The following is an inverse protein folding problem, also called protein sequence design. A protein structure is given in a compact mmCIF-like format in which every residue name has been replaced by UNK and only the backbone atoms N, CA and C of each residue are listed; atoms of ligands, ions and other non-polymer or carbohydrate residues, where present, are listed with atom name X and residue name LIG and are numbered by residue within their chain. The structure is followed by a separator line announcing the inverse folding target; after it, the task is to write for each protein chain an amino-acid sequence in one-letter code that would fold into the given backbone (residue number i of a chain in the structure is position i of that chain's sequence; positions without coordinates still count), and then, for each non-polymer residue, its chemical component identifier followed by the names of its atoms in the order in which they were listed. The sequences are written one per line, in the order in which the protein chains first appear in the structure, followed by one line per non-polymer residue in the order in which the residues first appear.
data_IF_440120177035
#
_entry.id   IF_440120177035
#
_cell.length_a   1.000
_cell.length_b   1.000
_cell.length_c   1.000
_cell.angle_alpha   90.00
_cell.angle_beta   90.00
_cell.angle_gamma   90.00
#
_symmetry.space_group_name_H-M   'P 1'
#
loop_
_entity.id
_entity.type
_entity.pdbx_description
1 polymer ?
#
# COMPACT_ATOMS: atom_id res chain seq x y z
N UNK A 1 -30.14 -7.52 -25.66
CA UNK A 1 -29.05 -7.85 -24.91
C UNK A 1 -28.73 -9.35 -24.70
N UNK A 2 -29.49 -10.30 -24.53
CA UNK A 2 -30.13 -11.68 -24.36
C UNK A 2 -29.52 -12.80 -25.12
N UNK A 3 -29.99 -12.40 -26.64
CA UNK A 3 -30.14 -13.15 -27.93
C UNK A 3 -29.08 -13.77 -28.52
N UNK A 4 -27.95 -12.91 -28.47
CA UNK A 4 -26.56 -12.65 -29.19
C UNK A 4 -25.45 -13.97 -28.38
N UNK A 5 -26.15 -14.38 -27.19
CA UNK A 5 -24.95 -15.33 -26.18
C UNK A 5 -24.95 -16.61 -26.25
N UNK A 6 -26.14 -17.24 -27.13
CA UNK A 6 -26.41 -18.55 -27.11
C UNK A 6 -25.92 -19.59 -28.51
N UNK A 7 -25.54 -18.42 -29.51
CA UNK A 7 -24.92 -19.58 -30.73
C UNK A 7 -23.11 -19.31 -30.25
N UNK A 8 -22.85 -18.83 -29.76
CA UNK A 8 -21.24 -17.86 -29.75
C UNK A 8 -20.70 -19.12 -28.08
N UNK A 9 -21.68 -19.49 -27.44
CA UNK A 9 -21.44 -20.32 -26.31
C UNK A 9 -21.21 -21.64 -26.87
N UNK A 10 -21.94 -21.85 -27.62
CA UNK A 10 -21.91 -23.74 -28.34
C UNK A 10 -20.21 -23.83 -29.33
N UNK A 11 -19.71 -22.62 -29.59
CA UNK A 11 -18.73 -22.66 -30.35
C UNK A 11 -17.98 -22.86 -29.49
N UNK A 12 -17.89 -22.26 -28.30
CA UNK A 12 -16.92 -22.06 -27.17
C UNK A 12 -16.72 -23.24 -26.76
N UNK A 13 -17.71 -23.98 -26.11
CA UNK A 13 -17.82 -24.95 -25.31
C UNK A 13 -17.12 -26.56 -26.33
N UNK A 14 -17.69 -26.14 -27.86
CA UNK A 14 -17.13 -27.35 -28.50
C UNK A 14 -15.28 -27.23 -28.86
N UNK A 15 -14.69 -25.76 -28.87
CA UNK A 15 -13.70 -25.45 -29.34
C UNK A 15 -12.63 -25.80 -27.82
N UNK A 16 -13.28 -25.84 -26.35
CA UNK A 16 -12.81 -26.26 -25.70
C UNK A 16 -12.87 -27.85 -25.07
N UNK A 17 -13.96 -28.43 -25.67
CA UNK A 17 -14.03 -29.87 -25.37
C UNK A 17 -12.94 -30.48 -26.39
N UNK A 18 -12.44 -30.12 -27.77
CA UNK A 18 -11.81 -30.60 -28.53
C UNK A 18 -10.19 -30.13 -27.88
N UNK A 19 -10.00 -28.63 -27.67
CA UNK A 19 -8.92 -28.50 -26.95
C UNK A 19 -8.77 -29.34 -25.69
N UNK A 20 -9.11 -29.68 -24.83
CA UNK A 20 -9.14 -30.78 -23.80
C UNK A 20 -9.48 -31.59 -24.09
N UNK A 21 -9.99 -32.66 -25.02
CA UNK A 21 -9.83 -33.88 -25.45
C UNK A 21 -8.32 -33.97 -26.11
N UNK A 22 -7.47 -33.39 -26.84
CA UNK A 22 -6.37 -33.36 -27.57
C UNK A 22 -5.14 -33.60 -26.10
N UNK A 23 -5.52 -32.47 -24.92
CA UNK A 23 -4.61 -32.59 -24.03
C UNK A 23 -4.73 -33.73 -23.58
N UNK A 24 -5.73 -34.17 -23.11
CA UNK A 24 -6.50 -35.15 -22.49
C UNK A 24 -5.15 -36.51 -23.13
N UNK A 25 -5.39 -36.99 -24.50
CA UNK A 25 -5.38 -37.94 -25.62
C UNK A 25 -3.44 -37.61 -25.14
N UNK A 26 -2.61 -36.97 -24.98
CA UNK A 26 -1.39 -36.63 -25.02
C UNK A 26 -0.80 -36.31 -23.79
N UNK A 27 -1.16 -36.30 -22.75
CA UNK A 27 -0.98 -36.53 -21.16
C UNK A 27 -0.82 -38.16 -21.36
N UNK A 28 -1.69 -38.50 -21.60
CA UNK A 28 -2.44 -39.93 -21.48
C UNK A 28 -1.03 -40.97 -22.49
N UNK A 29 -0.87 -40.59 -23.29
CA UNK A 29 0.31 -41.20 -24.41
C UNK A 29 1.30 -41.27 -23.39
N UNK A 30 2.06 -39.83 -22.78
CA UNK A 30 3.08 -40.04 -22.25
C UNK A 30 2.70 -40.19 -20.61
N UNK A 31 1.89 -40.65 -20.32
CA UNK A 31 1.75 -41.48 -19.03
C UNK A 31 1.48 -40.64 -17.75
N UNK A 32 0.98 -39.37 -17.77
CA UNK A 32 1.09 -38.19 -17.04
C UNK A 32 -0.82 -37.87 -16.58
N UNK A 33 -0.64 -38.52 -14.68
CA UNK A 33 -1.94 -38.66 -14.51
C UNK A 33 -2.15 -37.27 -14.12
N UNK A 34 -3.14 -36.38 -14.97
CA UNK A 34 -3.72 -35.18 -14.99
C UNK A 34 -5.37 -34.84 -15.36
N UNK A 35 -6.17 -34.34 -14.37
CA UNK A 35 -7.76 -34.19 -15.13
C UNK A 35 -7.46 -32.75 -15.25
N UNK A 36 -7.73 -32.84 -16.78
CA UNK A 36 -7.80 -31.00 -17.80
C UNK A 36 -9.48 -30.94 -18.16
N UNK A 37 -9.71 -29.97 -17.73
CA UNK A 37 -11.27 -29.79 -18.01
C UNK A 37 -10.92 -27.72 -18.02
N UNK A 38 -12.52 -27.36 -18.98
CA UNK A 38 -12.87 -26.04 -19.22
C UNK A 38 -13.47 -25.25 -18.27
N UNK A 39 -12.27 -24.35 -17.94
CA UNK A 39 -12.44 -23.65 -16.41
C UNK A 39 -13.68 -22.46 -16.90
N UNK A 40 -15.05 -21.78 -16.68
CA UNK A 40 -15.25 -20.40 -17.26
C UNK A 40 -15.03 -19.40 -16.46
N UNK A 41 -14.69 -18.31 -17.36
CA UNK A 41 -14.17 -17.09 -16.05
C UNK A 41 -15.61 -16.46 -15.72
N UNK A 42 -15.61 -16.14 -13.94
CA UNK A 42 -16.78 -14.95 -13.31
C UNK A 42 -17.33 -14.11 -14.61
N UNK A 43 -18.38 -13.87 -14.52
CA UNK A 43 -18.60 -12.37 -15.29
C UNK A 43 -17.80 -10.96 -14.85
N UNK A 44 -17.94 -10.88 -13.52
CA UNK A 44 -17.28 -9.54 -12.53
C UNK A 44 -16.10 -9.80 -12.51
N UNK A 45 -14.72 -10.83 -13.20
CA UNK A 45 -13.69 -11.02 -13.53
C UNK A 45 -13.59 -10.21 -14.88
N UNK A 46 -14.48 -10.85 -16.16
CA UNK A 46 -14.61 -10.67 -17.12
C UNK A 46 -14.68 -8.98 -17.35
N UNK A 47 -15.35 -8.44 -16.50
CA UNK A 47 -15.78 -7.04 -16.66
C UNK A 47 -14.63 -6.30 -16.19
N UNK A 48 -13.69 -6.58 -15.30
CA UNK A 48 -12.69 -6.19 -14.14
C UNK A 48 -11.44 -6.31 -15.50
N UNK A 49 -11.67 -7.07 -15.67
CA UNK A 49 -10.21 -7.28 -17.14
C UNK A 49 -10.36 -6.37 -17.94
N UNK A 50 -11.97 -5.77 -18.78
CA UNK A 50 -12.20 -4.98 -19.62
C UNK A 50 -11.83 -3.51 -19.01
N UNK A 51 -12.32 -3.52 -18.11
CA UNK A 51 -12.15 -1.75 -17.40
C UNK A 51 -10.76 -1.47 -17.71
N UNK A 52 -9.43 -2.83 -16.85
CA UNK A 52 -8.12 -2.85 -17.06
C UNK A 52 -7.23 -2.27 -18.07
N UNK A 53 -8.17 -3.28 -19.06
CA UNK A 53 -7.14 -2.74 -20.60
C UNK A 53 -7.76 -2.24 -21.43
N UNK A 54 -8.71 -1.19 -21.52
CA UNK A 54 -9.80 -0.92 -22.80
C UNK A 54 -9.99 -1.90 -23.17
N UNK A 55 -10.13 -3.26 -23.44
CA UNK A 55 -10.52 -3.89 -24.73
C UNK A 55 -12.29 -3.73 -24.67
N UNK A 56 -12.36 -3.75 -25.73
CA UNK A 56 -13.51 -4.13 -26.89
C UNK A 56 -14.55 -4.74 -26.41
N UNK A 57 -15.40 -4.86 -26.28
CA UNK A 57 -16.89 -6.16 -26.17
C UNK A 57 -16.80 -7.53 -26.96
N UNK A 58 -16.06 -7.07 -27.85
CA UNK A 58 -15.92 -7.95 -28.77
C UNK A 58 -14.58 -8.98 -28.42
N UNK A 59 -13.31 -8.23 -27.92
CA UNK A 59 -12.68 -9.42 -27.59
C UNK A 59 -12.39 -9.91 -26.31
N UNK A 60 -13.98 -9.61 -25.43
CA UNK A 60 -14.20 -10.17 -24.30
C UNK A 60 -15.02 -11.19 -24.52
N UNK A 61 -15.12 -12.04 -25.49
CA UNK A 61 -15.64 -13.56 -25.81
C UNK A 61 -14.37 -14.25 -26.49
N UNK A 62 -13.20 -13.76 -26.52
CA UNK A 62 -11.95 -14.74 -26.11
C UNK A 62 -11.93 -15.07 -24.86
N UNK A 63 -12.68 -15.84 -23.81
CA UNK A 63 -12.21 -15.84 -22.41
C UNK A 63 -12.32 -17.58 -22.64
N UNK A 64 -11.19 -17.96 -23.03
CA UNK A 64 -11.14 -19.51 -23.06
C UNK A 64 -10.19 -19.53 -21.86
N UNK A 65 -10.71 -20.35 -21.25
CA UNK A 65 -9.41 -21.15 -20.00
C UNK A 65 -9.48 -22.39 -19.76
N UNK A 66 -8.30 -23.25 -19.19
CA UNK A 66 -8.17 -24.40 -19.30
C UNK A 66 -7.60 -24.63 -17.93
N UNK A 67 -8.00 -25.75 -17.42
CA UNK A 67 -7.12 -26.07 -16.22
C UNK A 67 -6.53 -27.92 -16.15
N UNK A 68 -5.64 -27.69 -15.51
CA UNK A 68 -5.07 -29.47 -15.82
C UNK A 68 -4.60 -29.39 -14.15
N UNK A 69 -5.23 -30.19 -13.21
CA UNK A 69 -5.33 -30.54 -12.04
C UNK A 69 -4.61 -32.04 -11.96
N UNK A 70 -3.22 -31.73 -11.47
CA UNK A 70 -1.99 -32.88 -11.50
C UNK A 70 -2.10 -33.72 -10.08
N UNK A 71 -1.40 -34.83 -9.83
CA UNK A 71 -0.92 -35.21 -8.87
C UNK A 71 0.16 -35.07 -8.14
N UNK A 72 1.20 -34.40 -8.86
CA UNK A 72 2.14 -34.41 -7.97
C UNK A 72 2.90 -33.38 -8.86
N UNK A 73 3.72 -32.41 -7.93
CA UNK A 73 4.12 -30.99 -8.75
C UNK A 73 5.43 -31.88 -10.17
N UNK A 74 5.86 -32.79 -10.40
CA UNK A 74 6.61 -33.21 -10.88
C UNK A 74 5.40 -33.26 -12.52
N UNK A 75 4.39 -33.62 -12.40
CA UNK A 75 3.36 -33.77 -13.28
C UNK A 75 2.68 -32.77 -13.86
N UNK A 76 3.03 -31.52 -13.18
CA UNK A 76 2.02 -30.33 -13.57
C UNK A 76 3.70 -29.54 -14.27
N UNK A 77 4.92 -30.36 -14.31
CA UNK A 77 5.71 -29.21 -14.82
C UNK A 77 5.86 -30.33 -16.33
N UNK A 78 5.78 -31.43 -16.21
CA UNK A 78 5.16 -32.64 -17.61
C UNK A 78 4.32 -32.23 -18.16
N UNK A 79 3.38 -31.93 -17.85
CA UNK A 79 1.95 -31.23 -18.19
C UNK A 79 1.97 -29.66 -19.31
N UNK A 80 3.27 -28.90 -18.46
CA UNK A 80 3.21 -27.82 -19.06
C UNK A 80 4.32 -28.20 -20.14
N UNK A 81 4.99 -28.96 -20.00
CA UNK A 81 6.24 -29.54 -21.06
C UNK A 81 5.37 -30.00 -22.28
N UNK A 82 4.23 -30.90 -22.13
CA UNK A 82 3.05 -31.38 -22.64
C UNK A 82 2.40 -30.18 -23.67
N UNK A 83 2.21 -29.05 -22.97
CA UNK A 83 1.10 -28.32 -24.05
C UNK A 83 2.26 -27.49 -24.47
N UNK A 84 3.20 -27.52 -23.85
CA UNK A 84 4.34 -26.31 -24.95
C UNK A 84 5.07 -26.97 -26.44
N UNK A 85 4.73 -28.56 -25.89
CA UNK A 85 5.31 -29.06 -27.44
C UNK A 85 3.91 -29.01 -28.54
N UNK A 86 3.10 -28.74 -28.03
CA UNK A 86 1.85 -29.05 -28.89
C UNK A 86 1.08 -27.87 -29.33
N UNK A 87 1.30 -26.80 -28.63
CA UNK A 87 1.06 -25.48 -28.64
C UNK A 87 1.82 -24.42 -28.27
N UNK A 88 2.44 -23.47 -29.45
CA UNK A 88 3.03 -22.59 -29.30
C UNK A 88 2.82 -21.20 -27.93
N UNK A 89 3.54 -21.35 -27.25
CA UNK A 89 3.22 -20.39 -25.84
C UNK A 89 3.98 -18.92 -26.03
N UNK A 90 3.29 -17.98 -25.92
CA UNK A 90 3.63 -16.40 -25.55
C UNK A 90 4.64 -16.57 -24.23
N UNK A 91 5.79 -15.92 -24.73
CA UNK A 91 6.97 -15.91 -23.52
C UNK A 91 6.03 -14.55 -22.66
N UNK A 92 5.92 -14.18 -23.29
CA UNK A 92 4.58 -12.34 -21.90
C UNK A 92 3.89 -12.78 -20.72
N UNK A 93 3.19 -14.20 -21.36
CA UNK A 93 2.17 -14.44 -20.25
C UNK A 93 2.25 -15.47 -20.03
N UNK A 94 3.98 -15.74 -19.64
CA UNK A 94 3.87 -17.26 -18.70
C UNK A 94 4.12 -16.86 -17.14
N UNK A 95 3.39 -17.09 -16.10
CA UNK A 95 3.97 -16.87 -14.65
C UNK A 95 3.93 -18.31 -13.92
N UNK A 96 5.23 -18.51 -13.28
CA UNK A 96 5.35 -19.64 -12.42
C UNK A 96 5.27 -19.04 -10.83
N UNK A 97 3.83 -19.03 -10.45
CA UNK A 97 3.12 -19.09 -8.89
C UNK A 97 3.08 -20.17 -8.11
N UNK A 98 3.92 -21.30 -8.62
CA UNK A 98 4.28 -22.40 -7.63
C UNK A 98 5.69 -22.08 -6.90
N UNK A 99 6.89 -21.62 -7.97
CA UNK A 99 8.06 -21.29 -7.40
C UNK A 99 7.98 -19.89 -6.88
N UNK A 100 6.71 -18.82 -7.17
CA UNK A 100 6.61 -17.71 -6.42
C UNK A 100 5.17 -17.55 -6.16
N UNK A 101 4.68 -18.05 -4.95
CA UNK A 101 3.37 -18.22 -4.71
C UNK A 101 2.73 -16.61 -4.53
N UNK A 102 1.67 -16.36 -4.90
CA UNK A 102 0.96 -15.11 -4.16
C UNK A 102 0.87 -14.66 -2.91
N UNK A 103 0.46 -13.61 -2.22
CA UNK A 103 0.48 -13.28 -0.92
C UNK A 103 -0.78 -13.55 -0.64
N UNK A 104 -1.46 -14.12 -1.27
CA UNK A 104 -2.67 -15.04 -0.72
C UNK A 104 -2.26 -16.35 -0.37
N UNK A 105 -1.37 -16.79 -0.86
CA UNK A 105 -0.73 -18.36 -0.83
C UNK A 105 -1.06 -19.11 -2.46
N UNK A 106 -1.88 -18.65 -2.87
CA UNK A 106 -2.13 -18.89 -4.69
C UNK A 106 -1.17 -19.45 -5.22
N UNK A 107 -1.27 -20.99 -5.15
CA UNK A 107 0.19 -21.53 -6.18
C UNK A 107 -0.59 -22.20 -7.73
N UNK A 108 -0.13 -21.54 -8.74
CA UNK A 108 -0.01 -22.30 -10.39
C UNK A 108 0.47 -21.93 -11.39
N UNK A 109 0.87 -22.74 -12.05
CA UNK A 109 1.93 -22.47 -13.41
C UNK A 109 0.62 -21.61 -14.25
N UNK A 110 0.60 -20.46 -14.73
CA UNK A 110 -0.28 -20.03 -15.70
C UNK A 110 0.98 -19.88 -16.95
N UNK A 111 -0.10 -20.01 -18.43
CA UNK A 111 1.07 -19.90 -19.24
C UNK A 111 -0.42 -19.78 -20.59
N UNK A 112 -0.35 -18.92 -21.42
CA UNK A 112 -0.91 -18.84 -22.54
C UNK A 112 -0.30 -19.14 -23.94
N UNK A 113 -1.18 -20.09 -24.31
CA UNK A 113 -0.68 -20.51 -25.75
C UNK A 113 -1.49 -20.11 -27.35
N UNK A 114 -1.30 -20.32 -28.38
CA UNK A 114 -1.77 -20.14 -29.38
C UNK A 114 -2.24 -21.63 -30.18
N UNK A 115 -3.99 -21.67 -29.86
CA UNK A 115 -4.24 -23.10 -30.58
C UNK A 115 -4.53 -22.99 -31.78
N UNK A 116 -5.13 -24.26 -32.55
CA UNK A 116 -5.61 -24.79 -33.34
C UNK A 116 -5.91 -24.13 -34.49
N UNK A 117 -7.07 -22.83 -33.79
CA UNK A 117 -7.46 -21.52 -35.29
C UNK A 117 -7.22 -20.48 -34.53
N UNK A 118 -5.69 -20.33 -34.41
CA UNK A 118 -4.79 -18.53 -34.13
C UNK A 118 -5.51 -18.15 -32.96
N UNK A 119 -5.93 -18.32 -31.78
CA UNK A 119 -7.45 -18.44 -30.76
C UNK A 119 -6.24 -18.39 -29.90
N UNK A 120 -6.21 -17.44 -28.77
CA UNK A 120 -5.56 -17.73 -27.71
C UNK A 120 -6.03 -18.68 -26.46
N UNK A 121 -5.39 -19.46 -25.53
CA UNK A 121 -6.00 -19.84 -24.73
C UNK A 121 -5.50 -19.97 -23.32
N UNK A 122 -6.07 -19.69 -22.35
CA UNK A 122 -5.36 -19.43 -21.21
C UNK A 122 -5.21 -20.87 -20.37
N UNK A 123 -3.97 -21.45 -19.55
CA UNK A 123 -4.21 -23.16 -19.14
C UNK A 123 -3.72 -22.33 -17.69
N UNK A 124 -4.49 -23.14 -16.60
CA UNK A 124 -3.67 -23.11 -15.28
C UNK A 124 -3.36 -24.41 -14.99
N UNK A 125 -2.02 -24.77 -14.31
CA UNK A 125 -1.50 -25.78 -14.44
C UNK A 125 -1.17 -25.92 -12.97
N UNK A 126 -2.03 -27.39 -11.92
CA UNK A 126 -1.80 -27.10 -10.19
C UNK A 126 -1.75 -28.38 -9.94
N UNK A 127 -1.53 -28.99 -8.63
CA UNK A 127 -1.87 -29.70 -7.74
C UNK A 127 -3.20 -30.22 -7.60
N UNK A 128 -3.22 -31.00 -7.03
CA UNK A 128 -4.76 -31.06 -6.59
C UNK A 128 -4.92 -30.63 -4.78
N UNK A 129 -3.88 -30.34 -4.22
CA UNK A 129 -3.56 -29.61 -3.31
C UNK A 129 -3.49 -28.18 -3.04
N UNK A 130 -2.92 -27.59 -3.81
CA UNK A 130 -2.83 -26.62 -4.51
C UNK A 130 -4.35 -25.88 -5.24
N UNK A 131 -5.04 -26.40 -5.86
CA UNK A 131 -6.52 -26.54 -6.04
C UNK A 131 -7.58 -26.24 -4.83
N UNK A 132 -7.36 -27.14 -3.78
CA UNK A 132 -8.01 -27.29 -2.76
C UNK A 132 -7.43 -25.48 -2.23
N UNK A 133 -6.67 -25.48 -1.89
CA UNK A 133 -6.06 -24.24 -1.19
C UNK A 133 -6.86 -23.10 -1.81
N UNK A 134 -6.28 -22.90 -3.45
CA UNK A 134 -6.86 -21.94 -4.18
C UNK A 134 -8.24 -21.79 -4.79
N UNK A 135 -9.21 -22.38 -4.08
CA UNK A 135 -10.66 -22.52 -4.11
C UNK A 135 -11.43 -21.86 -2.77
N UNK A 136 -10.95 -23.21 -1.88
CA UNK A 136 -11.51 -23.05 -0.48
C UNK A 136 -10.15 -21.84 0.77
N UNK A 137 -9.00 -21.52 0.56
CA UNK A 137 -8.39 -21.04 0.77
C UNK A 137 -7.86 -21.08 2.22
N UNK A 138 -7.62 -20.75 3.32
CA UNK A 138 -7.83 -21.07 4.91
C UNK A 138 -8.51 -21.97 5.17
N UNK A 139 -9.84 -22.33 4.65
CA UNK A 139 -10.95 -23.44 5.19
C UNK A 139 -10.17 -24.50 4.76
N UNK A 140 -9.32 -25.22 3.44
CA UNK A 140 -8.89 -26.32 3.12
C UNK A 140 -8.23 -26.89 4.61
N UNK A 141 -7.40 -26.01 4.87
CA UNK A 141 -6.46 -26.70 5.44
C UNK A 141 -7.14 -26.60 7.29
N UNK A 142 -7.88 -26.16 7.74
CA UNK A 142 -8.90 -26.81 8.55
C UNK A 142 -9.31 -27.80 8.74
N UNK A 143 -9.62 -28.39 7.65
CA UNK A 143 -10.35 -29.78 7.66
C UNK A 143 -9.10 -31.05 7.67
N UNK A 144 -8.18 -30.76 7.22
CA UNK A 144 -7.00 -32.09 7.36
C UNK A 144 -6.34 -31.71 8.27
N UNK A 145 -6.16 -30.80 9.28
CA UNK A 145 -5.64 -31.09 10.55
C UNK A 145 -6.42 -31.52 11.52
N UNK A 146 -7.83 -31.52 11.24
CA UNK A 146 -8.52 -32.36 12.18
C UNK A 146 -8.42 -33.73 11.93
N UNK A 147 -8.02 -34.21 11.12
CA UNK A 147 -7.80 -36.00 11.00
C UNK A 147 -6.49 -36.14 11.39
N UNK A 148 -5.38 -35.36 11.12
CA UNK A 148 -4.16 -36.05 11.43
C UNK A 148 -3.69 -35.30 12.33
N UNK A 149 -3.32 -36.05 13.41
CA UNK A 149 -2.45 -35.55 14.68
C UNK A 149 -1.66 -34.61 14.88
N UNK A 150 -1.60 -33.72 15.97
CA UNK A 150 -0.97 -32.72 15.91
C UNK A 150 0.70 -33.18 16.26
N UNK A 151 1.73 -32.29 15.18
CA UNK A 151 2.77 -32.10 15.38
C UNK A 151 3.45 -31.31 14.46
N UNK A 152 4.47 -30.74 15.63
CA UNK A 152 5.26 -29.48 15.29
C UNK A 152 5.52 -28.45 13.59
N UNK A 153 5.28 -27.42 13.70
CA UNK A 153 6.44 -26.53 13.10
C UNK A 153 5.63 -25.48 12.45
N UNK A 154 4.48 -25.30 11.79
CA UNK A 154 3.96 -24.37 11.41
C UNK A 154 2.68 -23.40 11.71
N UNK A 155 2.74 -23.45 12.67
CA UNK A 155 1.88 -23.00 13.70
C UNK A 155 1.32 -21.54 13.96
N UNK A 156 3.16 -20.63 13.62
CA UNK A 156 2.48 -18.95 13.68
C UNK A 156 2.09 -18.13 13.19
N UNK A 157 2.52 -18.49 11.45
CA UNK A 157 1.88 -17.28 10.50
C UNK A 157 0.23 -17.68 10.60
N UNK A 158 -0.21 -18.79 11.04
CA UNK A 158 -1.84 -19.28 10.77
C UNK A 158 -2.20 -18.43 12.20
N UNK A 159 -2.10 -18.80 13.24
CA UNK A 159 -2.96 -18.15 14.12
C UNK A 159 -2.72 -16.51 14.06
N UNK A 160 -1.61 -15.91 13.62
CA UNK A 160 -1.30 -14.68 13.47
C UNK A 160 -2.52 -14.22 11.84
N UNK A 161 -3.29 -15.01 11.27
CA UNK A 161 -3.75 -14.97 9.66
C UNK A 161 -5.43 -14.95 10.35
N UNK A 162 -5.87 -15.98 11.57
CA UNK A 162 -6.64 -15.90 11.87
C UNK A 162 -6.77 -15.02 12.86
N UNK A 163 -5.83 -14.42 13.63
CA UNK A 163 -6.20 -12.55 14.31
C UNK A 163 -6.52 -12.12 13.54
N UNK A 164 -5.91 -11.90 12.50
CA UNK A 164 -6.37 -10.47 11.41
C UNK A 164 -7.67 -11.31 10.77
N UNK A 165 -8.10 -12.23 10.37
CA UNK A 165 -9.58 -12.46 9.96
C UNK A 165 -10.78 -12.57 11.12
N UNK A 166 -10.46 -12.39 12.64
CA UNK A 166 -11.13 -11.96 13.86
C UNK A 166 -11.37 -10.55 13.92
N UNK A 167 -9.82 -9.85 13.56
CA UNK A 167 -10.18 -8.18 13.84
C UNK A 167 -10.88 -7.68 12.54
N UNK A 168 -10.63 -8.57 11.30
CA UNK A 168 -11.77 -7.99 10.35
C UNK A 168 -13.20 -8.09 10.37
N UNK A 169 -13.57 -9.54 11.03
CA UNK A 169 -15.37 -9.15 11.77
C UNK A 169 -15.28 -8.40 12.46
N UNK A 170 -14.76 -8.34 13.09
CA UNK A 170 -14.53 -7.62 14.57
C UNK A 170 -14.94 -5.88 14.41
N UNK A 171 -14.15 -5.60 13.37
CA UNK A 171 -14.14 -4.28 12.63
C UNK A 171 -15.87 -4.02 11.67
N UNK A 172 -16.21 -5.57 11.27
CA UNK A 172 -17.85 -5.17 10.34
C UNK A 172 -18.40 -5.37 11.40
N UNK A 173 -18.74 -5.81 12.30
CA UNK A 173 -19.58 -5.66 13.64
C UNK A 173 -19.38 -4.12 14.71
N UNK A 174 -18.18 -3.37 14.90
CA UNK A 174 -18.05 -2.17 15.16
C UNK A 174 -18.23 -1.03 13.61
N UNK A 175 -18.33 -1.15 13.17
CA UNK A 175 -18.73 -0.86 11.74
C UNK A 175 -19.93 0.06 11.66
N UNK A 176 -21.16 -0.97 12.13
CA UNK A 176 -22.17 -0.65 12.47
C UNK A 176 -22.58 0.48 13.58
N UNK A 177 -21.80 1.16 14.20
CA UNK A 177 -22.37 1.89 15.37
C UNK A 177 -21.48 3.22 15.74
N UNK A 178 -20.09 3.57 14.73
CA UNK A 178 -19.67 4.87 14.91
C UNK A 178 -18.97 5.80 13.62
N UNK A 179 -19.47 6.77 13.28
CA UNK A 179 -19.42 7.17 11.99
C UNK A 179 -18.07 7.90 11.60
N UNK A 180 -17.44 8.48 12.49
CA UNK A 180 -16.34 9.71 12.80
C UNK A 180 -15.00 9.36 12.64
N UNK A 181 -14.66 7.93 12.68
CA UNK A 181 -13.46 7.27 12.66
C UNK A 181 -12.48 6.90 11.24
N UNK A 182 -13.29 7.08 10.43
CA UNK A 182 -12.87 7.09 9.08
C UNK A 182 -11.74 7.38 8.50
N UNK A 183 -11.16 8.56 8.66
CA UNK A 183 -10.31 9.11 7.71
C UNK A 183 -8.97 8.52 8.00
N UNK A 184 -8.91 8.01 9.72
CA UNK A 184 -7.19 8.11 10.35
C UNK A 184 -7.46 6.46 9.88
N UNK A 185 -7.96 5.83 9.77
CA UNK A 185 -8.03 4.31 9.87
C UNK A 185 -7.86 3.64 7.85
N UNK A 186 -9.03 4.50 7.07
CA UNK A 186 -8.46 4.60 5.52
C UNK A 186 -7.21 5.18 5.38
N UNK A 187 -6.16 5.85 6.21
CA UNK A 187 -4.63 5.46 5.47
C UNK A 187 -3.96 4.18 6.03
N UNK A 188 -4.26 3.63 6.76
CA UNK A 188 -3.50 2.40 7.26
C UNK A 188 -4.18 1.09 6.43
N UNK A 189 -5.47 1.58 6.04
CA UNK A 189 -5.71 0.05 5.11
C UNK A 189 -5.17 -0.04 3.73
N UNK A 190 -4.90 1.32 3.11
CA UNK A 190 -4.72 1.29 2.03
C UNK A 190 -3.17 1.57 1.59
N UNK A 191 -2.30 1.63 2.64
CA UNK A 191 -0.91 1.67 2.75
C UNK A 191 -0.22 0.41 1.92
N UNK A 192 0.75 0.79 0.85
CA UNK A 192 1.79 -0.21 0.31
C UNK A 192 2.74 -0.92 1.71
N UNK A 193 2.53 -2.14 1.85
CA UNK A 193 3.20 -2.75 2.88
C UNK A 193 4.85 -2.95 2.54
N UNK A 194 5.56 -2.45 3.25
CA UNK A 194 7.08 -3.02 3.17
C UNK A 194 7.57 -4.24 3.72
N UNK A 195 8.59 -5.06 3.42
CA UNK A 195 8.66 -6.30 3.85
C UNK A 195 10.31 -6.44 3.89
N UNK A 196 11.20 -6.33 5.28
CA UNK A 196 12.23 -6.31 4.82
C UNK A 196 12.62 -7.16 6.18
N UNK A 197 14.10 -7.70 5.95
CA UNK A 197 14.95 -8.55 6.88
C UNK A 197 15.20 -8.04 7.68
N UNK A 198 15.54 -9.50 8.88
CA UNK A 198 16.43 -9.24 9.95
C UNK A 198 17.89 -10.13 9.53
N UNK A 199 18.89 -9.69 9.67
CA UNK A 199 20.14 -10.29 9.69
C UNK A 199 20.09 -11.61 10.18
N UNK A 200 19.15 -12.05 10.86
CA UNK A 200 19.21 -13.54 11.46
C UNK A 200 17.85 -14.04 10.20
N UNK A 201 17.28 -13.03 8.43
CA UNK A 201 16.76 -13.87 8.11
C UNK A 201 15.01 -13.78 8.15
N UNK A 202 14.84 -13.21 9.71
CA UNK A 202 13.17 -12.91 9.86
C UNK A 202 12.85 -12.18 8.76
N UNK A 203 11.59 -12.01 8.50
CA UNK A 203 10.84 -11.23 7.69
C UNK A 203 10.10 -10.59 8.28
N UNK A 204 9.89 -8.83 8.28
CA UNK A 204 9.07 -7.66 9.30
C UNK A 204 8.57 -7.04 8.37
N UNK A 205 7.15 -7.18 8.42
CA UNK A 205 6.22 -6.08 8.06
C UNK A 205 5.82 -4.71 8.51
N UNK A 206 5.93 -4.04 7.39
CA UNK A 206 6.00 -2.30 8.10
C UNK A 206 5.60 -1.69 6.51
N UNK A 207 4.38 -0.27 7.31
CA UNK A 207 4.11 0.26 5.89
C UNK A 207 5.05 1.13 5.57
N UNK A 208 4.41 1.09 3.75
CA UNK A 208 5.32 1.98 3.11
C UNK A 208 5.76 3.33 3.70
N UNK A 209 7.16 3.90 3.12
CA UNK A 209 7.52 5.21 3.60
C UNK A 209 7.49 4.73 5.59
N UNK A 210 7.97 3.61 6.04
CA UNK A 210 8.85 3.21 7.33
C UNK A 210 10.06 3.71 7.25
N UNK A 211 11.33 4.21 8.31
CA UNK A 211 12.34 4.24 8.26
C UNK A 211 12.70 2.83 8.96
N UNK A 212 14.50 3.17 8.95
CA UNK A 212 15.12 1.94 9.85
C UNK A 212 14.84 2.59 11.31
N UNK A 213 14.37 3.80 11.91
CA UNK A 213 13.98 3.89 13.12
C UNK A 213 12.29 3.41 13.30
N UNK A 214 11.86 3.40 12.44
CA UNK A 214 10.44 2.61 13.07
C UNK A 214 10.85 0.70 12.97
N UNK A 215 11.66 0.43 12.12
CA UNK A 215 12.07 -0.86 12.31
C UNK A 215 12.95 -1.24 13.49
N UNK A 216 13.74 -0.26 13.66
CA UNK A 216 14.02 -0.90 15.70
C UNK A 216 12.94 -0.40 16.55
N UNK A 217 12.33 -0.04 16.76
CA UNK A 217 11.02 0.30 17.74
C UNK A 217 10.28 -1.02 16.88
N UNK A 218 9.94 -0.92 16.32
CA UNK A 218 9.07 -2.59 15.60
C UNK A 218 9.86 -3.64 16.54
N UNK A 219 11.00 -3.88 16.31
CA UNK A 219 11.35 -5.53 16.89
C UNK A 219 11.34 -4.47 18.62
N UNK A 220 11.93 -3.63 19.06
CA UNK A 220 11.54 -3.76 20.57
C UNK A 220 12.09 -2.00 20.94
N UNK A 221 11.25 -1.24 21.59
CA UNK A 221 11.63 -0.12 22.49
C UNK A 221 12.94 -0.28 22.86
N UNK A 222 13.42 -0.90 23.23
CA UNK A 222 15.03 -0.78 24.05
C UNK A 222 16.31 -0.09 22.43
N UNK A 223 15.48 -1.65 21.85
CA UNK A 223 16.40 -1.24 21.02
C UNK A 223 16.15 0.16 19.72
N UNK A 224 14.88 0.32 19.73
CA UNK A 224 14.68 1.76 19.35
C UNK A 224 15.65 2.68 20.21
N UNK A 225 15.25 3.01 21.50
CA UNK A 225 16.10 4.11 22.32
C UNK A 225 17.41 3.77 22.20
N UNK A 226 17.90 3.01 21.91
CA UNK A 226 19.63 2.25 21.60
C UNK A 226 20.27 2.42 20.66
N UNK A 227 19.49 3.08 19.84
CA UNK A 227 19.69 2.97 18.08
C UNK A 227 20.46 4.34 18.09
N UNK A 228 21.87 4.37 17.41
CA UNK A 228 22.90 4.87 17.18
C UNK A 228 22.93 5.18 15.11
N UNK A 229 22.68 3.83 14.67
CA UNK A 229 22.76 4.11 13.22
C UNK A 229 22.05 2.88 12.72
N UNK A 230 21.58 3.14 10.93
CA UNK A 230 21.65 1.72 10.91
C UNK A 230 22.37 1.30 9.39
N UNK A 231 22.72 0.06 9.19
CA UNK A 231 22.98 -0.37 7.62
C UNK A 231 22.00 -1.21 6.76
N UNK A 232 22.07 -0.99 5.78
CA UNK A 232 21.24 -1.80 4.35
C UNK A 232 22.40 -2.27 3.82
N UNK A 233 22.49 -4.02 3.54
CA UNK A 233 23.14 -4.60 2.60
C UNK A 233 24.51 -4.38 3.53
N UNK A 234 25.11 -3.91 4.16
CA UNK A 234 26.30 -3.95 4.94
C UNK A 234 26.80 -2.02 5.08
N UNK A 235 25.70 -1.41 4.49
CA UNK A 235 26.32 -0.07 3.81
C UNK A 235 25.70 1.13 5.14
N UNK A 236 26.35 2.14 5.66
CA UNK A 236 25.29 2.98 6.65
C UNK A 236 24.38 3.57 5.67
N UNK A 237 23.59 3.78 6.19
CA UNK A 237 22.11 4.64 5.58
C UNK A 237 21.76 5.86 6.57
N UNK A 238 20.88 6.84 6.24
CA UNK A 238 20.90 7.58 6.54
C UNK A 238 19.01 7.44 7.94
N UNK A 239 18.96 7.62 8.77
CA UNK A 239 17.51 7.30 9.78
C UNK A 239 16.14 8.27 8.90
N UNK A 240 16.62 8.80 7.58
CA UNK A 240 15.36 9.57 7.17
C UNK A 240 15.37 8.84 6.11
N UNK A 241 16.38 7.34 5.50
CA UNK A 241 16.07 6.66 4.61
C UNK A 241 14.74 5.66 4.14
N UNK A 242 13.38 5.78 3.15
CA UNK A 242 12.82 5.18 3.72
C UNK A 242 13.11 3.23 2.78
N UNK A 243 12.59 2.42 3.72
CA UNK A 243 13.06 1.39 3.87
C UNK A 243 12.40 0.87 2.51
N UNK A 244 13.03 -0.15 1.33
CA UNK A 244 12.12 -0.57 0.16
C UNK A 244 12.29 -1.90 0.59
N UNK A 245 11.52 -2.63 -0.30
CA UNK A 245 11.08 -4.42 -0.49
C UNK A 245 12.02 -4.78 -0.50
N UNK A 246 12.69 -6.11 0.29
CA UNK A 246 13.60 -6.95 0.31
C UNK A 246 15.31 -6.34 0.88
N UNK A 247 14.90 -5.06 1.43
CA UNK A 247 16.20 -4.33 2.54
C UNK A 247 16.26 -5.37 3.86
N UNK A 248 17.28 -5.61 3.88
CA UNK A 248 18.45 -6.69 4.93
C UNK A 248 19.05 -5.08 5.99
N UNK A 249 18.23 -5.00 6.94
CA UNK A 249 18.40 -3.78 7.59
C UNK A 249 19.15 -4.75 8.88
N UNK A 250 20.49 -4.11 9.50
CA UNK A 250 21.01 -3.71 10.67
C UNK A 250 21.27 -2.95 11.24
N UNK A 251 20.44 -3.00 12.45
CA UNK A 251 20.34 -1.81 13.53
C UNK A 251 21.77 -1.91 14.63
N UNK A 252 22.44 -0.53 14.56
CA UNK A 252 23.76 -0.49 15.38
C UNK A 252 23.21 -0.24 16.83
N UNK A 253 23.28 -0.51 17.92
CA UNK A 253 22.70 -0.50 19.42
C UNK A 253 23.98 0.49 20.37
N UNK A 254 23.61 1.32 20.67
CA UNK A 254 24.85 1.28 21.91
C UNK A 254 24.39 0.79 23.22
N UNK A 255 25.27 1.33 24.27
CA UNK A 255 24.79 0.80 25.33
C UNK A 255 23.73 1.24 26.58
N UNK A 256 23.54 2.53 26.03
CA UNK A 256 22.70 3.13 27.21
C UNK A 256 21.29 4.08 26.32
N UNK A 257 20.15 3.88 26.55
CA UNK A 257 19.17 4.56 25.52
C UNK A 257 19.54 6.22 25.57
N UNK A 258 19.77 6.85 24.60
CA UNK A 258 19.38 8.48 24.17
C UNK A 258 18.61 8.25 22.79
N UNK A 259 17.26 8.18 22.60
CA UNK A 259 16.75 8.97 21.63
C UNK A 259 16.98 10.27 21.48
N UNK A 260 16.87 10.45 20.28
CA UNK A 260 16.67 12.29 19.88
C UNK A 260 14.91 12.87 19.85
N UNK A 261 14.79 14.20 20.66
CA UNK A 261 13.29 14.97 19.94
C UNK A 261 13.37 14.74 18.77
N UNK A 262 14.37 15.50 17.58
CA UNK A 262 13.90 15.26 16.58
C UNK A 262 13.40 14.33 15.88
N UNK A 263 13.04 13.22 16.16
CA UNK A 263 12.46 11.64 15.91
C UNK A 263 11.04 11.87 16.17
N UNK A 264 10.56 13.03 17.05
CA UNK A 264 9.33 12.91 17.17
C UNK A 264 8.33 13.85 16.23
N UNK A 265 9.51 15.21 15.72
CA UNK A 265 9.12 16.08 14.69
C UNK A 265 8.87 15.07 13.43
N UNK A 266 7.61 15.25 12.74
CA UNK A 266 7.00 14.71 11.77
C UNK A 266 7.08 15.28 10.65
N UNK A 267 7.63 16.54 10.70
CA UNK A 267 8.46 16.80 9.08
C UNK A 267 10.01 16.54 8.67
N UNK A 268 10.27 16.16 9.86
CA UNK A 268 11.87 15.66 9.88
C UNK A 268 11.90 14.40 9.31
N UNK A 269 10.56 13.66 9.10
CA UNK A 269 10.72 12.39 8.16
C UNK A 269 11.85 11.23 8.89
N UNK A 270 11.94 10.87 10.22
CA UNK A 270 12.68 10.25 11.12
C UNK A 270 11.74 9.50 11.41
N UNK A 271 10.41 9.30 11.92
CA UNK A 271 9.63 8.36 12.30
C UNK A 271 8.61 8.83 12.01
N UNK A 272 8.03 7.41 11.17
CA UNK A 272 6.53 7.62 10.46
C UNK A 272 5.41 6.86 11.14
N UNK A 273 5.29 5.84 12.32
CA UNK A 273 4.58 4.98 12.42
C UNK A 273 4.25 5.65 13.89
N UNK A 274 3.06 5.70 14.07
CA UNK A 274 2.31 5.89 15.48
C UNK A 274 3.20 5.25 16.84
N UNK A 275 3.13 3.81 16.49
CA UNK A 275 3.58 3.57 17.26
C UNK A 275 5.24 3.94 17.89
N UNK A 276 6.03 3.97 16.86
CA UNK A 276 7.32 4.51 17.27
C UNK A 276 7.30 5.75 18.20
N UNK A 277 6.35 6.71 17.58
CA UNK A 277 6.49 7.72 18.24
C UNK A 277 5.74 7.59 19.75
N UNK A 278 4.72 7.24 19.98
CA UNK A 278 4.32 6.53 21.01
C UNK A 278 5.25 6.24 22.12
N UNK A 279 6.29 5.34 21.55
CA UNK A 279 7.42 4.64 22.42
C UNK A 279 8.39 5.76 22.93
N UNK A 280 8.67 6.23 21.98
CA UNK A 280 9.15 7.84 22.38
C UNK A 280 8.64 8.91 23.31
N UNK A 281 7.65 9.24 23.28
CA UNK A 281 6.89 9.68 23.89
C UNK A 281 7.01 9.34 25.57
N UNK A 282 6.48 8.15 25.62
CA UNK A 282 6.54 7.34 26.78
C UNK A 282 7.96 7.08 27.98
N UNK A 283 8.96 7.40 26.85
CA UNK A 283 10.36 7.36 27.59
C UNK A 283 10.50 8.22 27.74
N UNK A 284 10.23 9.95 27.09
CA UNK A 284 10.57 11.46 27.89
C UNK A 284 9.69 11.87 28.88
N UNK A 285 8.48 10.72 28.98
CA UNK A 285 7.57 10.91 30.14
C UNK A 285 8.01 10.52 31.64
N UNK A 286 8.63 9.61 31.15
CA UNK A 286 9.90 8.48 32.05
C UNK A 286 10.70 9.18 32.88
N UNK A 287 11.62 9.80 32.06
CA UNK A 287 12.33 10.93 32.33
C UNK A 287 12.52 11.83 33.29
N UNK A 288 13.55 12.17 33.93
CA UNK A 288 13.17 13.22 35.10
C UNK A 288 12.44 14.45 34.84
N UNK A 289 11.72 14.91 35.92
CA UNK A 289 11.05 16.19 35.68
C UNK A 289 12.43 17.38 35.39
N UNK A 290 12.95 17.42 36.41
CA UNK A 290 14.02 18.65 35.93
C UNK A 290 14.87 18.75 34.70
N UNK A 291 14.75 17.38 34.23
CA UNK A 291 15.57 17.85 32.47
C UNK A 291 14.56 17.54 31.46
N UNK A 292 13.35 17.55 31.70
CA UNK A 292 12.15 17.80 30.84
C UNK A 292 12.03 19.17 31.23
N UNK A 293 11.82 19.80 32.24
CA UNK A 293 12.18 21.55 32.20
C UNK A 293 13.21 22.44 31.68
N UNK A 294 14.29 21.75 31.59
CA UNK A 294 15.46 22.46 31.71
C UNK A 294 15.28 22.36 29.34
N UNK A 295 15.02 20.58 29.00
CA UNK A 295 14.51 20.91 27.90
C UNK A 295 13.13 21.57 27.26
N UNK A 296 12.32 21.03 27.47
CA UNK A 296 10.80 22.39 27.75
C UNK A 296 11.11 23.65 27.19
N UNK A 297 12.32 24.36 28.02
CA UNK A 297 12.19 26.12 27.35
C UNK A 297 13.27 26.19 26.27
N UNK A 298 14.24 25.32 26.18
CA UNK A 298 14.88 25.42 24.86
C UNK A 298 13.89 25.34 23.56
N UNK A 299 13.27 24.02 23.75
CA UNK A 299 12.48 23.89 22.91
C UNK A 299 11.24 25.22 22.81
N UNK A 300 10.22 25.83 23.43
CA UNK A 300 9.36 27.15 23.51
C UNK A 300 10.73 28.34 23.03
N UNK A 301 11.55 28.57 23.73
CA UNK A 301 12.56 29.85 23.21
C UNK A 301 13.04 29.45 21.82
N UNK A 302 13.26 28.25 21.48
CA UNK A 302 13.97 28.16 19.92
C UNK A 302 12.58 28.60 19.21
N UNK A 303 11.44 28.28 19.31
CA UNK A 303 9.98 28.48 18.57
C UNK A 303 9.78 29.79 18.82
N UNK A 304 9.92 30.46 20.26
CA UNK A 304 9.01 31.64 19.86
C UNK A 304 9.74 33.06 19.46
N UNK A 305 11.37 32.29 19.02
CA UNK A 305 12.72 33.27 18.54
C UNK A 305 12.16 32.91 16.87
N UNK A 306 11.71 32.19 16.69
CA UNK A 306 11.14 31.79 15.45
C UNK A 306 9.84 32.43 14.51
N UNK A 307 9.41 32.86 15.93
CA UNK A 307 7.80 33.31 15.82
C UNK A 307 8.06 34.71 16.05
N UNK A 308 9.07 35.36 16.49
CA UNK A 308 9.59 36.69 16.99
C UNK A 308 8.52 37.28 17.96
N UNK A 309 8.27 36.27 19.13
CA UNK A 309 7.72 36.90 20.36
C UNK A 309 8.03 36.67 21.26
N UNK A 310 7.67 37.31 22.17
CA UNK A 310 8.44 37.05 23.42
C UNK A 310 7.69 36.10 24.52
N UNK A 311 8.76 35.53 25.58
CA UNK A 311 8.86 34.52 26.25
C UNK A 311 7.41 35.08 27.72
N UNK A 312 7.39 36.71 28.05
CA UNK A 312 6.44 36.55 28.57
C UNK A 312 4.70 36.63 28.17
N UNK A 313 5.44 37.14 27.05
CA UNK A 313 3.81 37.45 26.10
C UNK A 313 3.30 35.82 25.54
N UNK A 314 3.56 34.88 25.26
CA UNK A 314 3.56 33.78 25.33
C UNK A 314 2.90 33.07 26.49
N UNK A 315 3.68 32.88 27.76
CA UNK A 315 3.49 32.74 28.73
C UNK A 315 1.94 33.00 29.08
N UNK A 316 1.57 34.12 28.93
CA UNK A 316 0.04 34.81 29.31
C UNK A 316 -1.06 33.58 28.44
N UNK A 317 -0.83 33.60 27.13
CA UNK A 317 -1.99 33.01 26.38
C UNK A 317 -2.11 31.61 26.46
N UNK A 318 -0.44 31.02 26.95
CA UNK A 318 -0.44 29.95 27.40
C UNK A 318 -0.93 28.98 28.32
N UNK A 319 -0.57 29.85 29.55
CA UNK A 319 -0.90 28.82 30.86
C UNK A 319 -2.43 28.54 30.90
N UNK A 320 -3.37 29.61 30.49
CA UNK A 320 -4.92 30.05 30.44
C UNK A 320 -5.28 28.21 29.62
N UNK A 321 -4.83 28.06 28.67
CA UNK A 321 -5.39 27.73 27.61
C UNK A 321 -5.09 26.03 28.02
N UNK A 322 -4.07 25.77 28.67
CA UNK A 322 -3.78 24.29 29.20
C UNK A 322 -4.26 24.40 30.61
N UNK A 323 -4.33 25.00 31.41
CA UNK A 323 -4.74 24.90 32.79
C UNK A 323 -3.82 24.80 33.81
N UNK A 324 -2.72 25.55 33.23
CA UNK A 324 -1.26 25.50 34.32
C UNK A 324 -1.16 25.95 35.10
N UNK A 325 -1.11 26.35 36.27
CA UNK A 325 -0.68 27.51 37.48
C UNK A 325 0.60 27.98 37.47
N UNK A 326 1.69 27.52 37.14
CA UNK A 326 3.42 27.59 36.98
C UNK A 326 4.02 27.26 36.01
N UNK A 327 5.13 28.09 34.91
CA UNK A 327 5.40 28.10 34.31
C UNK A 327 6.78 26.49 33.99
N UNK A 328 7.20 26.62 34.99
CA UNK A 328 7.95 24.91 35.18
C UNK A 328 7.20 23.47 34.95
N UNK A 329 5.29 23.66 35.07
CA UNK A 329 4.69 22.59 34.88
C UNK A 329 4.22 22.35 33.22
N UNK A 330 4.23 23.72 32.52
CA UNK A 330 4.36 23.93 30.98
C UNK A 330 5.47 23.52 30.40
N UNK A 331 6.52 24.01 31.00
CA UNK A 331 7.73 23.79 30.32
C UNK A 331 8.06 21.90 30.44
N UNK A 332 7.71 21.59 31.20
CA UNK A 332 7.84 20.15 31.99
C UNK A 332 6.75 19.61 31.05
N UNK A 333 5.74 20.25 30.92
CA UNK A 333 4.47 19.54 29.60
C UNK A 333 5.78 19.03 28.23
N UNK A 334 5.73 20.59 28.35
CA UNK A 334 6.54 20.26 26.91
C UNK A 334 7.69 19.69 26.82
N UNK A 335 8.20 19.35 27.29
CA UNK A 335 9.89 18.27 27.27
C UNK A 335 9.95 17.09 27.51
N UNK A 336 7.79 16.63 28.19
CA UNK A 336 7.88 15.25 28.24
C UNK A 336 6.73 14.75 27.06
N UNK A 337 6.56 16.03 26.21
CA UNK A 337 5.54 15.67 24.84
C UNK A 337 4.01 15.52 25.86
N UNK A 338 3.60 15.84 26.27
CA UNK A 338 2.30 15.94 26.81
C UNK A 338 1.81 17.41 25.89
N UNK A 339 2.21 18.15 25.48
CA UNK A 339 1.79 18.98 24.72
C UNK A 339 2.27 19.19 23.06
N UNK A 340 1.58 19.14 22.35
CA UNK A 340 2.03 19.13 20.72
C UNK A 340 2.13 20.01 20.20
N UNK A 341 3.47 20.45 20.07
CA UNK A 341 4.35 21.64 19.60
C UNK A 341 3.61 22.13 18.64
N UNK A 342 3.09 21.91 17.30
CA UNK A 342 2.49 22.23 15.86
C UNK A 342 0.95 22.54 16.64
N UNK A 343 0.39 22.38 17.51
CA UNK A 343 -0.89 23.00 18.15
C UNK A 343 -1.10 24.09 18.76
N UNK A 344 0.56 24.05 19.67
CA UNK A 344 0.98 25.05 20.38
C UNK A 344 1.48 26.06 20.09
N UNK A 345 2.18 25.84 18.50
CA UNK A 345 2.57 26.95 17.22
C UNK A 345 1.46 27.87 17.02
N UNK A 346 0.75 27.05 16.29
CA UNK A 346 -0.68 27.32 15.47
C UNK A 346 -1.56 28.45 16.30
N UNK A 347 -1.74 27.61 17.47
CA UNK A 347 -2.28 28.81 18.42
C UNK A 347 -1.76 30.11 19.12
N UNK A 348 -0.43 29.93 19.06
CA UNK A 348 0.29 31.32 19.45
C UNK A 348 0.06 32.64 18.21
N UNK A 349 0.42 31.75 16.94
CA UNK A 349 0.52 32.19 15.58
C UNK A 349 -1.05 32.60 15.53
N UNK A 350 -1.85 32.08 15.88
CA UNK A 350 -3.13 32.64 15.45
C UNK A 350 -3.59 33.95 16.82
N UNK A 351 -3.29 33.83 17.65
CA UNK A 351 -3.24 34.93 18.78
C UNK A 351 -2.46 35.65 18.32
N UNK A 352 -1.16 36.04 18.08
CA UNK A 352 -0.48 37.46 17.64
C UNK A 352 -0.26 37.81 16.07
N UNK A 353 -0.96 36.62 15.25
CA UNK A 353 -0.52 36.96 13.69
C UNK A 353 -1.58 36.58 13.22
N UNK A 354 -3.01 37.17 13.27
CA UNK A 354 -4.29 37.67 12.81
C UNK A 354 -3.69 38.15 11.55
N UNK A 355 -3.99 37.41 10.11
CA UNK A 355 -3.87 38.00 9.07
C UNK A 355 -5.40 38.67 8.93
N UNK A 356 -4.48 40.21 8.35
CA UNK A 356 -5.47 41.01 8.12
C UNK A 356 -7.08 40.48 7.44
N UNK A 357 -8.13 40.79 7.39
CA UNK A 357 -9.68 40.35 6.77
C UNK A 357 -9.48 40.08 5.60
N UNK A 358 -8.48 41.31 5.02
CA UNK A 358 -7.69 41.91 3.51
C UNK A 358 -6.95 40.37 2.68
N UNK A 359 -6.45 40.23 4.07
CA UNK A 359 -5.11 38.99 3.23
C UNK A 359 -6.26 37.53 3.29
N UNK A 360 -7.12 37.22 4.57
CA UNK A 360 -8.12 35.85 4.48
C UNK A 360 -8.68 35.91 3.19
N UNK A 361 -9.66 37.48 2.68
CA UNK A 361 -10.20 37.23 0.98
C UNK A 361 -9.11 37.22 0.27
N UNK A 362 -8.35 37.76 -0.18
CA UNK A 362 -7.51 37.79 -0.60
C UNK A 362 -6.58 36.12 -1.34
N UNK A 363 -6.82 35.41 0.05
CA UNK A 363 -6.35 33.84 0.39
C UNK A 363 -7.86 33.07 -0.58
N UNK A 364 -8.73 33.32 -0.46
CA UNK A 364 -9.82 32.72 -0.50
C UNK A 364 -10.17 32.86 -2.25
N UNK A 365 -9.85 34.36 -2.75
CA UNK A 365 -10.38 34.34 -4.22
C UNK A 365 -8.90 33.83 -4.99
N UNK A 366 -7.82 33.33 -4.43
CA UNK A 366 -6.79 32.72 -5.33
C UNK A 366 -7.16 30.91 -5.24
N UNK A 367 -7.78 30.66 -4.31
CA UNK A 367 -8.48 29.43 -4.20
C UNK A 367 -9.29 28.95 -5.38
N UNK A 368 -10.47 30.00 -5.79
CA UNK A 368 -11.74 30.51 -5.98
C UNK A 368 -10.92 30.07 -7.48
N UNK A 369 -10.11 30.84 -7.89
CA UNK A 369 -9.75 30.58 -9.17
C UNK A 369 -8.96 29.84 -9.69
N UNK A 370 -7.98 28.77 -8.45
CA UNK A 370 -7.57 27.69 -9.04
C UNK A 370 -8.50 26.58 -9.30
N UNK A 371 -9.93 26.46 -8.08
CA UNK A 371 -10.94 25.52 -8.88
C UNK A 371 -11.53 26.05 -10.43
N UNK A 372 -11.32 26.83 -10.47
CA UNK A 372 -12.15 27.79 -11.95
C UNK A 372 -11.16 27.25 -13.29
N UNK A 373 -10.20 26.99 -12.93
CA UNK A 373 -9.35 26.68 -13.87
C UNK A 373 -8.75 25.41 -13.58
N UNK A 374 -9.92 24.76 -13.16
CA UNK A 374 -9.45 22.69 -13.40
C UNK A 374 -9.80 22.72 -15.09
N UNK A 375 -8.98 22.69 -16.03
CA UNK A 375 -9.07 22.07 -17.44
C UNK A 375 -10.05 20.54 -17.12
N UNK A 376 -11.65 21.22 -17.75
CA UNK A 376 -12.83 19.71 -18.10
C UNK A 376 -11.67 19.63 -19.13
N UNK A 377 -11.76 17.78 -19.17
CA UNK A 377 -11.17 17.05 -20.09
C UNK A 377 -11.92 16.91 -21.18
N UNK A 378 -11.89 17.21 -22.84
CA UNK A 378 -12.48 17.57 -23.78
C UNK A 378 -12.80 15.87 -24.09
N UNK A 379 -14.28 16.30 -24.02
CA UNK A 379 -15.11 15.26 -24.51
C UNK A 379 -15.32 15.16 -26.35
N UNK A 380 -14.14 13.69 -26.61
CA UNK A 380 -14.52 13.42 -28.10
C UNK A 380 -15.90 13.84 -28.25
N UNK A 381 -16.49 14.41 -28.89
CA UNK A 381 -17.34 14.47 -29.69
C UNK A 381 -17.12 14.58 -31.62
N UNK A 382 -17.44 13.00 -32.05
CA UNK A 382 -17.40 13.15 -33.18
C UNK A 382 -18.15 13.96 -34.05
N UNK A 383 -17.80 15.26 -35.16
CA UNK A 383 -18.35 15.98 -35.85
C UNK A 383 -17.97 14.90 -37.31
N UNK A 384 -18.85 14.94 -38.53
CA UNK A 384 -18.30 14.05 -39.76
C UNK A 384 -18.34 15.32 -40.60
N UNK A 385 -17.48 15.74 -41.35
CA UNK A 385 -17.15 16.07 -42.52
C UNK A 385 -16.92 17.89 -42.55
N UNK A 386 -16.15 18.29 -43.20
CA UNK A 386 -15.82 19.89 -43.55
C UNK A 386 -14.36 20.76 -43.47
N UNK A 387 -14.30 21.07 -44.15
CA UNK A 387 -12.41 21.07 -44.00
C UNK A 387 -12.58 22.82 -43.78
N UNK A 388 -11.02 23.01 -43.13
CA UNK A 388 -11.33 24.80 -42.65
C UNK A 388 -10.16 24.83 -41.45
N UNK A 389 -8.92 25.08 -41.79
CA UNK A 389 -7.59 25.69 -41.65
C UNK A 389 -7.50 25.62 -39.73
N UNK A 390 -6.00 25.44 -39.45
CA UNK A 390 -5.73 24.53 -37.84
C UNK A 390 -5.60 26.01 -37.24
N UNK A 391 -6.36 25.85 -35.85
CA UNK A 391 -5.90 27.22 -34.84
C UNK A 391 -4.84 26.82 -34.32
N UNK A 392 -3.85 27.86 -34.37
CA UNK A 392 -2.31 28.31 -33.47
C UNK A 392 -3.12 28.32 -32.10
N UNK A 393 -2.58 27.56 -30.90
CA UNK A 393 -2.69 28.06 -29.69
C UNK A 393 -2.41 29.38 -29.17
N UNK A 394 -3.66 30.07 -28.30
CA UNK A 394 -3.33 31.63 -28.01
C UNK A 394 -2.09 31.61 -27.24
N UNK A 395 -0.60 32.69 -27.81
CA UNK A 395 -0.12 32.74 -27.06
C UNK A 395 -0.54 34.38 -25.68
N UNK A 396 0.15 33.94 -24.20
CA UNK A 396 -0.56 34.32 -23.47
C UNK A 396 -0.04 36.20 -23.69
N UNK A 397 -1.28 36.56 -24.06
CA UNK A 397 -1.15 38.38 -23.88
C UNK A 397 -0.22 38.77 -22.82
N UNK A 398 0.56 39.98 -23.48
CA UNK A 398 1.68 40.78 -22.24
C UNK A 398 1.07 41.67 -22.16
N UNK A 399 0.50 42.55 -21.09
CA UNK A 399 -0.29 43.46 -20.77
C UNK A 399 0.66 44.96 -21.27
N UNK A 400 0.35 45.61 -21.93
CA UNK A 400 0.93 46.68 -22.23
C UNK A 400 0.97 47.74 -21.39
N UNK A 401 1.93 47.90 -20.72
CA UNK A 401 1.94 49.27 -19.90
C UNK A 401 1.71 50.33 -20.76
N UNK A 402 1.37 51.26 -19.99
CA UNK A 402 1.69 52.79 -20.73
C UNK A 402 2.79 53.25 -20.97
N UNK A 403 3.31 53.57 -21.79
CA UNK A 403 4.84 54.23 -22.22
C UNK A 403 4.72 55.62 -21.34
N UNK A 404 5.84 55.79 -20.82
CA UNK A 404 6.20 57.25 -19.81
C UNK A 404 6.69 58.20 -21.14
N UNK A 405 5.88 59.46 -20.76
CA UNK A 405 6.05 60.54 -21.66
C UNK A 405 7.66 60.96 -21.48
N UNK A 406 8.72 60.83 -21.79
CA UNK A 406 10.21 61.90 -21.30
C UNK A 406 11.30 61.26 -21.99
N UNK A 407 11.48 61.44 -23.42
CA UNK A 407 12.91 62.52 -23.84
C UNK A 407 12.62 62.79 -25.11
#
# INVERSE_FOLDING_TARGET
MLNCSTKRRIDREHYIDEFVGHLRSEMKAEGVKAEVYGRPKHIYSIWRKMQKKHLAFDELFDVRAVRIVAERLQDCYAALGIVHTHYRHLPDEFDDYVANPKPNGYQSIHTVVLGPSGKTVEIQIRTRQMHEDAELGVAAHWKYKEGAGAGTGGGRGYEDRIAWLRKLIAWQEEMADSGEMLDEVRSQVFDDRVYVFTPKGDVVDLPAGSTPLDFAYHIHSDVGHRCIGAKIGGRIVPFTYQLQMGDQIEIITQKQPNPSRDWLNPNLGYVTTSRGRSKIHAWFRKQDRDKNILAGRQILDDELEHLGISLKDAEKHLLPRYNFNELDELLAAIGGGDIRLNQMVNFLQAQFNKPSAAEQDAAALKQLQQKTYAPTEPHQGQWPGGGGRGRQPDAPYCPLLPADPGR
#
